data_IF_677553732634
#
_entry.id   IF_677553732634
#
_cell.length_a   1.000
_cell.length_b   1.000
_cell.length_c   1.000
_cell.angle_alpha   90.00
_cell.angle_beta   90.00
_cell.angle_gamma   90.00
#
_symmetry.space_group_name_H-M   'P 1'
#
loop_
_entity.id
_entity.type
_entity.pdbx_description
1 polymer ?
#
# COMPACT_ATOMS: atom_id res chain seq x y z
N UNK A 1 -28.78 4.67 0.46
CA UNK A 1 -29.31 5.88 -0.30
C UNK A 1 -28.50 6.48 0.01
N UNK A 2 -28.00 7.13 1.52
CA UNK A 2 -26.97 8.09 1.74
C UNK A 2 -26.09 7.94 1.03
N UNK A 3 -24.98 7.13 1.01
CA UNK A 3 -23.65 6.84 0.35
C UNK A 3 -23.48 7.51 -1.11
N UNK A 4 -25.36 6.31 -1.95
CA UNK A 4 -25.14 6.70 -3.07
C UNK A 4 -25.40 8.46 -4.07
N UNK A 5 -25.74 9.42 -2.53
CA UNK A 5 -26.10 10.83 -2.88
C UNK A 5 -25.15 11.34 -2.54
N UNK A 6 -23.94 10.86 -1.74
CA UNK A 6 -22.72 11.84 -1.55
C UNK A 6 -21.96 11.10 -2.25
N UNK A 7 -21.90 9.74 -3.00
CA UNK A 7 -20.80 9.30 -3.95
C UNK A 7 -21.12 10.61 -5.40
N UNK A 8 -22.30 11.16 -5.37
CA UNK A 8 -23.14 11.66 -6.83
C UNK A 8 -22.65 13.11 -6.82
N UNK A 9 -22.62 13.59 -5.24
CA UNK A 9 -22.12 14.79 -5.40
C UNK A 9 -20.54 15.13 -5.00
N UNK A 10 -19.97 14.38 -5.11
CA UNK A 10 -18.79 14.22 -4.61
C UNK A 10 -18.19 14.18 -6.15
N UNK A 11 -18.56 13.41 -7.13
CA UNK A 11 -18.01 13.60 -9.01
C UNK A 11 -18.56 14.44 -9.28
N UNK A 12 -19.81 15.06 -8.86
CA UNK A 12 -20.06 16.66 -9.35
C UNK A 12 -19.23 17.57 -9.36
N UNK A 13 -18.95 18.05 -7.74
CA UNK A 13 -18.43 18.80 -7.23
C UNK A 13 -17.24 18.71 -7.91
N UNK A 14 -16.68 17.27 -7.96
CA UNK A 14 -14.90 17.01 -8.86
C UNK A 14 -14.92 17.75 -9.88
N UNK A 15 -16.33 17.39 -10.93
CA UNK A 15 -16.32 17.83 -12.07
C UNK A 15 -16.37 19.42 -12.12
N UNK A 16 -16.82 19.81 -11.74
CA UNK A 16 -17.12 21.65 -11.25
C UNK A 16 -15.55 22.03 -11.01
N UNK A 17 -15.16 21.47 -10.16
CA UNK A 17 -13.32 21.89 -9.43
C UNK A 17 -12.77 21.80 -10.74
N UNK A 18 -12.50 20.68 -11.15
CA UNK A 18 -11.75 20.73 -12.37
C UNK A 18 -11.83 21.64 -13.44
N UNK A 19 -13.18 22.31 -14.28
CA UNK A 19 -13.50 22.88 -14.60
C UNK A 19 -13.19 24.30 -14.62
N UNK A 20 -13.50 24.67 -12.88
CA UNK A 20 -12.95 25.82 -12.37
C UNK A 20 -11.35 26.27 -12.53
N UNK A 21 -10.94 25.26 -12.31
CA UNK A 21 -9.32 25.48 -11.70
C UNK A 21 -8.91 25.49 -13.44
N UNK A 22 -9.07 24.37 -14.09
CA UNK A 22 -8.64 24.97 -15.99
C UNK A 22 -8.66 26.01 -16.35
N UNK A 23 -10.20 26.73 -16.43
CA UNK A 23 -10.85 28.31 -16.49
C UNK A 23 -9.63 29.33 -15.65
N UNK A 24 -9.34 29.02 -14.19
CA UNK A 24 -8.49 29.87 -13.68
C UNK A 24 -7.22 29.97 -14.03
N UNK A 25 -6.34 28.79 -14.69
CA UNK A 25 -5.36 28.45 -15.35
C UNK A 25 -4.95 28.52 -16.81
N UNK A 26 -6.48 29.28 -17.55
CA UNK A 26 -6.45 29.48 -19.17
C UNK A 26 -6.05 28.24 -19.67
N UNK A 27 -6.60 26.82 -18.89
CA UNK A 27 -6.06 25.80 -19.78
C UNK A 27 -7.43 24.99 -20.66
N UNK A 28 -7.37 24.95 -22.10
CA UNK A 28 -8.71 24.60 -22.24
C UNK A 28 -8.65 23.05 -22.30
N UNK A 29 -10.09 22.51 -22.06
CA UNK A 29 -10.35 21.17 -21.70
C UNK A 29 -10.94 20.88 -22.63
N UNK A 30 -10.85 19.34 -23.56
CA UNK A 30 -11.33 19.04 -24.55
C UNK A 30 -12.84 17.97 -23.64
N UNK A 31 -14.27 18.15 -24.42
CA UNK A 31 -14.83 17.46 -23.48
C UNK A 31 -14.58 15.76 -23.00
N UNK A 32 -13.49 15.45 -23.45
CA UNK A 32 -13.19 13.67 -23.67
C UNK A 32 -12.41 13.62 -22.32
N UNK A 33 -11.69 14.71 -22.11
CA UNK A 33 -10.41 14.92 -20.68
C UNK A 33 -11.40 14.88 -19.85
N UNK A 34 -13.03 15.65 -19.77
CA UNK A 34 -13.75 15.88 -18.88
C UNK A 34 -14.84 14.87 -18.46
N UNK A 35 -15.03 13.95 -19.88
CA UNK A 35 -15.18 13.24 -19.30
C UNK A 35 -14.64 11.88 -18.73
N UNK A 36 -13.65 11.65 -18.87
CA UNK A 36 -12.35 10.78 -18.39
C UNK A 36 -12.44 10.91 -16.53
N UNK A 37 -12.59 12.04 -16.52
CA UNK A 37 -11.97 13.07 -15.31
C UNK A 37 -13.34 12.49 -14.41
N UNK A 38 -14.52 12.50 -15.22
CA UNK A 38 -15.44 12.15 -14.42
C UNK A 38 -15.58 10.76 -14.38
N UNK A 39 -15.29 9.93 -14.84
CA UNK A 39 -14.94 8.83 -14.92
C UNK A 39 -14.50 8.09 -14.16
N UNK A 40 -13.18 8.76 -13.86
CA UNK A 40 -11.74 8.23 -13.12
C UNK A 40 -12.30 8.70 -11.71
N UNK A 41 -12.89 9.38 -11.57
CA UNK A 41 -13.16 9.97 -10.15
C UNK A 41 -14.67 9.44 -8.98
N UNK A 42 -15.81 9.14 -10.26
CA UNK A 42 -16.70 7.75 -10.10
C UNK A 42 -15.86 6.59 -9.66
N UNK A 43 -15.10 6.16 -10.40
CA UNK A 43 -14.76 4.43 -10.11
C UNK A 43 -13.78 4.47 -8.22
N UNK A 44 -12.95 6.11 -7.99
CA UNK A 44 -12.32 6.13 -6.72
C UNK A 44 -13.19 6.14 -5.47
N UNK A 45 -14.57 6.94 -6.09
CA UNK A 45 -15.51 7.38 -5.12
C UNK A 45 -16.37 5.82 -5.09
N UNK A 46 -16.74 4.78 -5.67
CA UNK A 46 -17.32 4.01 -5.77
C UNK A 46 -16.42 3.04 -4.43
N UNK A 47 -14.39 3.06 -5.12
CA UNK A 47 -14.02 1.94 -4.40
C UNK A 47 -14.05 2.16 -2.86
N UNK A 48 -14.04 4.18 -2.64
CA UNK A 48 -13.56 4.39 -1.64
C UNK A 48 -15.10 3.96 -0.54
N UNK A 49 -16.25 4.01 -1.05
CA UNK A 49 -17.46 3.71 -0.20
C UNK A 49 -17.41 2.00 -0.45
N UNK A 50 -16.47 1.37 -1.11
CA UNK A 50 -16.79 0.02 -1.33
C UNK A 50 -18.28 -0.25 -1.81
N UNK A 51 -18.77 0.63 -2.50
CA UNK A 51 -20.07 0.11 -2.81
C UNK A 51 -20.51 -1.07 -3.78
N UNK A 52 -19.04 -1.57 -4.87
CA UNK A 52 -18.78 -2.74 -5.96
C UNK A 52 -17.20 -3.16 -5.23
N UNK A 53 -16.87 -4.51 -5.63
CA UNK A 53 -15.92 -5.11 -5.50
C UNK A 53 -14.82 -4.04 -6.31
N UNK A 54 -13.66 -3.44 -5.33
CA UNK A 54 -12.89 -3.01 -6.61
C UNK A 54 -12.02 -3.09 -7.96
N UNK A 55 -12.09 -4.52 -7.81
CA UNK A 55 -11.46 -4.70 -9.19
C UNK A 55 -12.74 -5.10 -10.01
N UNK A 56 -14.19 -5.19 -9.58
CA UNK A 56 -15.36 -4.80 -11.15
C UNK A 56 -14.98 -3.58 -11.34
N UNK A 57 -15.24 -2.59 -10.75
CA UNK A 57 -15.54 -1.51 -11.00
C UNK A 57 -14.49 -0.88 -11.78
N UNK A 58 -12.88 -0.94 -11.44
CA UNK A 58 -12.15 -0.73 -11.95
C UNK A 58 -11.59 -1.26 -13.34
N UNK A 59 -11.98 -2.94 -13.93
CA UNK A 59 -12.54 -3.20 -14.97
C UNK A 59 -13.28 -2.75 -16.03
N UNK A 60 -14.61 -2.76 -15.20
CA UNK A 60 -15.77 -2.00 -15.98
C UNK A 60 -15.35 -0.72 -16.22
N UNK A 61 -14.95 0.05 -15.46
CA UNK A 61 -14.28 1.74 -15.84
C UNK A 61 -13.03 1.73 -16.99
N UNK A 62 -12.10 0.72 -16.68
CA UNK A 62 -11.24 0.53 -17.88
C UNK A 62 -11.43 0.40 -18.81
N UNK A 63 -12.71 -0.23 -19.31
CA UNK A 63 -13.78 -0.87 -20.56
C UNK A 63 -14.44 0.23 -21.10
N UNK A 64 -15.23 0.75 -20.40
CA UNK A 64 -15.88 2.08 -20.46
C UNK A 64 -14.90 2.84 -20.93
N UNK A 65 -13.79 3.27 -20.61
CA UNK A 65 -12.96 4.72 -21.22
C UNK A 65 -12.28 3.89 -22.58
N UNK A 66 -11.86 2.39 -22.24
CA UNK A 66 -11.17 1.85 -23.93
C UNK A 66 -12.31 1.82 -24.91
N UNK A 67 -13.25 1.83 -24.85
CA UNK A 67 -14.40 1.71 -26.11
C UNK A 67 -14.54 2.92 -26.56
N UNK A 68 -14.79 4.09 -25.29
CA UNK A 68 -15.02 5.19 -25.82
C UNK A 68 -13.75 5.97 -26.52
N UNK A 69 -11.90 5.65 -25.68
CA UNK A 69 -11.18 5.92 -26.96
C UNK A 69 -11.36 5.48 -28.42
N UNK A 70 -11.98 4.08 -28.83
CA UNK A 70 -11.27 3.96 -29.47
C UNK A 70 -12.68 4.33 -30.61
N UNK A 71 -14.15 4.88 -29.98
CA UNK A 71 -14.99 5.43 -30.92
C UNK A 71 -14.76 6.75 -31.35
N UNK A 72 -13.68 7.88 -30.21
CA UNK A 72 -12.76 9.12 -30.53
C UNK A 72 -11.73 8.79 -31.30
N UNK A 73 -11.31 7.84 -31.40
CA UNK A 73 -10.54 7.30 -32.56
C UNK A 73 -8.55 8.05 -31.79
N UNK A 74 -8.48 8.18 -30.42
CA UNK A 74 -7.43 8.06 -29.81
C UNK A 74 -6.79 6.95 -29.74
N UNK A 75 -7.24 5.42 -29.71
CA UNK A 75 -6.25 4.63 -29.63
C UNK A 75 -6.86 3.66 -31.16
N UNK A 76 -6.08 3.41 -32.09
CA UNK A 76 -6.87 2.92 -32.96
C UNK A 76 -7.13 1.08 -32.55
N UNK A 77 -7.99 0.81 -33.25
CA UNK A 77 -8.52 -0.40 -33.20
C UNK A 77 -7.32 -1.66 -32.92
N UNK A 78 -6.47 -1.13 -34.24
CA UNK A 78 -5.38 -2.67 -34.71
C UNK A 78 -4.52 -2.06 -33.63
N UNK A 79 -4.08 -1.71 -32.94
CA UNK A 79 -3.21 -1.60 -31.71
C UNK A 79 -3.67 -1.51 -30.11
N UNK A 80 -4.98 -1.93 -29.89
CA UNK A 80 -5.62 -2.20 -28.61
C UNK A 80 -4.90 -2.84 -28.04
N UNK A 81 -4.45 -4.10 -28.35
CA UNK A 81 -4.04 -5.00 -27.92
C UNK A 81 -2.43 -4.79 -27.43
N UNK A 82 -1.44 -4.47 -28.60
CA UNK A 82 -0.25 -3.73 -27.88
C UNK A 82 -0.60 -2.71 -27.28
N UNK A 83 -1.65 -2.04 -26.90
CA UNK A 83 -1.34 -0.72 -26.09
C UNK A 83 -2.08 -1.55 -24.40
N UNK A 84 -2.77 -2.35 -24.82
CA UNK A 84 -2.87 -3.51 -23.31
C UNK A 84 -2.13 -3.69 -22.66
N UNK A 85 -1.18 -4.57 -23.55
CA UNK A 85 0.57 -5.08 -22.83
C UNK A 85 0.67 -4.01 -22.68
N UNK A 86 1.11 -2.68 -23.29
CA UNK A 86 2.51 -2.68 -22.54
C UNK A 86 2.25 -1.22 -21.87
N UNK A 87 0.76 -1.04 -21.21
CA UNK A 87 0.18 -0.35 -20.46
C UNK A 87 0.44 -1.09 -18.87
N UNK A 88 0.55 -2.67 -18.95
CA UNK A 88 0.33 -3.23 -17.99
C UNK A 88 1.84 -3.67 -17.05
N UNK A 89 2.46 -3.30 -16.12
CA UNK A 89 3.44 -3.49 -15.94
C UNK A 89 3.31 -5.43 -15.18
N UNK A 90 3.82 -5.61 -15.96
CA UNK A 90 3.93 -7.38 -16.06
C UNK A 90 5.01 -7.50 -14.43
N UNK A 91 5.82 -6.70 -14.21
CA UNK A 91 7.06 -6.81 -13.65
C UNK A 91 6.51 -6.76 -11.85
N UNK A 92 6.09 -5.49 -11.81
CA UNK A 92 4.85 -5.27 -10.37
C UNK A 92 3.77 -6.67 -10.38
N UNK A 93 2.96 -7.20 -11.50
CA UNK A 93 2.04 -8.38 -11.35
C UNK A 93 3.08 -9.73 -10.87
N UNK A 94 4.08 -9.62 -11.49
CA UNK A 94 5.17 -10.83 -11.26
C UNK A 94 5.55 -11.44 -9.72
N UNK A 95 5.96 -10.36 -9.44
CA UNK A 95 6.73 -9.93 -7.92
C UNK A 95 5.45 -10.03 -7.22
N UNK A 96 4.45 -10.00 -7.26
CA UNK A 96 3.32 -9.79 -6.22
C UNK A 96 2.70 -11.17 -6.33
N UNK A 97 2.77 -11.75 -7.36
CA UNK A 97 2.06 -13.01 -7.78
C UNK A 97 3.15 -14.25 -6.61
N UNK A 98 4.27 -13.54 -6.96
CA UNK A 98 5.28 -14.33 -6.22
C UNK A 98 6.10 -14.77 -4.76
N UNK A 99 5.72 -13.20 -4.56
CA UNK A 99 5.62 -13.34 -2.83
C UNK A 99 4.53 -13.57 -2.21
N UNK A 100 3.03 -13.81 -3.32
CA UNK A 100 1.59 -13.97 -2.75
C UNK A 100 1.67 -15.34 -2.11
N UNK A 101 2.13 -16.23 -2.87
CA UNK A 101 2.51 -17.86 -2.71
C UNK A 101 3.86 -18.26 -2.17
N UNK A 102 4.48 -17.74 -1.92
CA UNK A 102 5.93 -17.60 -0.90
C UNK A 102 5.02 -17.64 0.50
N UNK A 103 4.26 -16.45 0.92
CA UNK A 103 3.41 -15.83 2.31
C UNK A 103 2.37 -16.87 2.20
N UNK A 104 1.65 -17.57 1.17
CA UNK A 104 0.56 -19.11 1.21
C UNK A 104 1.49 -19.79 1.91
N UNK A 105 2.66 -19.99 1.58
CA UNK A 105 2.79 -21.41 1.98
C UNK A 105 3.32 -21.44 3.19
N UNK A 106 3.98 -19.90 3.33
CA UNK A 106 4.22 -19.79 5.29
C UNK A 106 3.05 -19.93 5.84
N UNK A 107 1.92 -19.34 5.58
CA UNK A 107 0.74 -19.52 6.80
C UNK A 107 0.41 -20.76 6.96
N UNK A 108 0.62 -22.16 5.67
CA UNK A 108 0.38 -22.97 6.36
C UNK A 108 1.26 -23.73 7.61
N UNK A 109 2.28 -23.34 7.62
CA UNK A 109 3.33 -23.82 8.46
C UNK A 109 2.37 -23.87 9.61
N UNK A 110 1.92 -22.18 10.06
CA UNK A 110 1.41 -22.37 11.59
C UNK A 110 2.26 -21.16 12.55
N UNK A 111 3.43 -20.58 11.48
CA UNK A 111 4.14 -19.90 12.41
C UNK A 111 3.42 -18.30 12.71
N UNK A 112 2.31 -17.90 12.34
CA UNK A 112 1.48 -16.42 12.96
C UNK A 112 1.06 -16.99 13.81
N UNK A 113 0.11 -18.14 14.27
CA UNK A 113 -0.09 -18.53 15.79
C UNK A 113 0.77 -18.89 16.49
N UNK A 114 1.77 -19.15 16.47
CA UNK A 114 2.96 -19.56 16.75
C UNK A 114 3.46 -18.24 17.53
N UNK A 115 3.36 -17.34 16.97
CA UNK A 115 4.35 -15.81 17.21
C UNK A 115 3.29 -14.81 17.63
N UNK A 116 1.88 -15.13 17.84
CA UNK A 116 0.76 -14.24 18.93
C UNK A 116 0.84 -15.61 19.76
N UNK A 117 1.28 -16.63 20.54
CA UNK A 117 1.21 -17.25 21.93
C UNK A 117 2.25 -16.96 22.13
N UNK A 118 3.78 -16.74 21.37
CA UNK A 118 5.19 -16.13 21.73
C UNK A 118 4.76 -15.03 22.80
N UNK A 119 3.96 -13.97 21.55
CA UNK A 119 3.96 -12.45 22.32
C UNK A 119 2.89 -12.66 23.20
N UNK A 120 2.11 -13.25 23.48
CA UNK A 120 1.55 -13.57 24.56
C UNK A 120 2.46 -13.38 26.18
N UNK A 121 3.17 -14.64 26.18
CA UNK A 121 3.88 -15.12 27.10
C UNK A 121 5.07 -14.13 27.20
N UNK A 122 5.95 -13.39 26.45
CA UNK A 122 6.73 -12.42 26.37
C UNK A 122 6.46 -11.10 27.54
N UNK A 123 5.10 -10.73 26.68
CA UNK A 123 4.13 -9.64 27.52
C UNK A 123 3.77 -9.68 28.80
N UNK A 124 4.02 -10.78 29.78
CA UNK A 124 3.39 -11.27 30.49
C UNK A 124 3.00 -10.49 31.48
N UNK A 125 1.60 -10.07 30.49
CA UNK A 125 0.31 -10.02 30.90
C UNK A 125 0.23 -8.38 30.77
N UNK A 126 1.55 -8.17 30.05
CA UNK A 126 1.83 -6.26 30.07
C UNK A 126 1.02 -5.60 28.70
N UNK A 127 -0.26 -5.41 28.86
CA UNK A 127 -0.69 -5.07 27.16
C UNK A 127 0.11 -4.22 26.37
N UNK A 128 0.68 -2.98 27.17
CA UNK A 128 1.95 -2.04 26.55
C UNK A 128 3.10 -3.07 25.61
N UNK A 129 3.80 -3.83 26.40
CA UNK A 129 4.25 -4.81 25.67
C UNK A 129 3.93 -5.65 24.46
N UNK A 130 2.83 -6.18 24.93
CA UNK A 130 1.85 -7.44 23.75
C UNK A 130 1.79 -6.04 22.69
N UNK A 131 0.99 -5.26 22.73
CA UNK A 131 0.94 -4.30 21.54
C UNK A 131 2.21 -3.85 20.81
N UNK A 132 3.44 -3.64 21.39
CA UNK A 132 4.94 -3.50 21.17
C UNK A 132 5.38 -4.54 20.12
N UNK A 133 5.11 -5.89 20.80
CA UNK A 133 5.63 -7.07 20.19
C UNK A 133 4.85 -7.65 19.16
N UNK A 134 3.67 -7.07 18.98
CA UNK A 134 2.86 -7.33 17.78
C UNK A 134 2.93 -6.41 16.80
N UNK A 135 3.06 -4.74 16.98
CA UNK A 135 3.67 -4.10 15.97
C UNK A 135 4.64 -4.20 15.50
N UNK A 136 6.22 -4.32 16.40
CA UNK A 136 7.01 -4.89 15.72
C UNK A 136 7.11 -5.80 14.83
N UNK A 137 6.96 -7.14 15.42
CA UNK A 137 6.43 -8.20 14.17
C UNK A 137 5.75 -8.07 13.10
N UNK A 138 4.26 -7.17 13.03
CA UNK A 138 3.94 -7.02 11.71
C UNK A 138 4.31 -6.10 10.71
N UNK A 139 5.28 -4.78 11.96
CA UNK A 139 6.04 -4.08 10.58
C UNK A 139 6.97 -4.84 10.08
N UNK A 140 7.95 -5.73 10.57
CA UNK A 140 9.09 -6.07 10.35
C UNK A 140 8.46 -7.20 9.29
N UNK A 141 7.44 -8.06 9.39
CA UNK A 141 7.11 -9.13 8.02
C UNK A 141 6.60 -8.02 6.96
N UNK A 142 5.94 -7.05 7.22
CA UNK A 142 5.70 -5.80 6.18
C UNK A 142 6.53 -4.99 5.61
N UNK A 143 8.05 -5.60 6.26
CA UNK A 143 8.55 -5.40 4.54
C UNK A 143 8.77 -6.04 3.90
N UNK A 144 8.77 -6.99 4.27
CA UNK A 144 9.10 -8.66 2.87
C UNK A 144 7.73 -8.93 2.53
N UNK A 145 6.44 -8.57 3.04
CA UNK A 145 5.29 -9.59 2.75
C UNK A 145 4.55 -8.14 2.45
N UNK A 146 3.52 -8.20 1.57
CA UNK A 146 2.23 -7.41 1.48
C UNK A 146 1.52 -6.72 2.74
N UNK A 147 1.34 -5.86 2.54
CA UNK A 147 0.27 -5.22 3.66
C UNK A 147 -1.24 -6.16 4.09
N UNK A 148 -1.48 -6.16 2.81
CA UNK A 148 -2.77 -7.21 2.83
C UNK A 148 -2.57 -8.70 3.85
N UNK A 149 -1.93 -9.54 2.86
CA UNK A 149 -1.54 -10.68 3.23
C UNK A 149 -1.52 -10.71 5.01
N UNK A 150 -0.53 -9.88 5.43
CA UNK A 150 0.70 -9.93 7.20
C UNK A 150 -1.50 -9.69 7.45
N UNK A 151 -2.18 -8.50 7.38
CA UNK A 151 -3.27 -8.52 7.96
C UNK A 151 -4.55 -9.15 8.38
N UNK A 152 -4.28 -10.42 6.95
CA UNK A 152 -5.34 -11.37 6.71
C UNK A 152 -4.56 -12.15 7.90
N UNK A 153 -3.43 -12.75 8.09
CA UNK A 153 -2.98 -13.55 8.89
C UNK A 153 -2.72 -13.25 10.63
N UNK A 154 -2.29 -11.89 10.95
CA UNK A 154 -2.81 -11.63 12.38
C UNK A 154 -3.94 -10.99 12.79
N UNK A 155 -4.83 -9.84 12.13
CA UNK A 155 -6.01 -9.94 12.15
C UNK A 155 -6.29 -11.00 13.27
N UNK A 156 -6.93 -12.48 12.94
CA UNK A 156 -7.42 -13.27 13.17
C UNK A 156 -6.84 -13.97 14.28
N UNK A 157 -5.36 -14.13 14.70
CA UNK A 157 -4.64 -14.23 15.40
C UNK A 157 -5.01 -13.55 16.91
N UNK A 158 -5.21 -11.93 16.66
CA UNK A 158 -5.26 -11.11 17.45
C UNK A 158 -6.27 -11.00 17.77
N UNK A 159 -7.46 -11.29 17.42
CA UNK A 159 -8.93 -11.38 17.78
C UNK A 159 -9.15 -12.72 18.79
N UNK A 160 -8.55 -14.01 18.62
CA UNK A 160 -8.76 -15.09 19.11
C UNK A 160 -7.59 -15.07 20.43
N UNK A 161 -6.86 -14.39 20.56
CA UNK A 161 -5.81 -14.04 22.03
C UNK A 161 -6.77 -13.36 22.74
N UNK A 162 -7.46 -12.14 21.80
CA UNK A 162 -8.03 -10.67 23.27
C UNK A 162 -9.51 -11.64 23.26
N UNK A 163 -10.05 -12.27 22.63
CA UNK A 163 -11.58 -12.95 22.93
C UNK A 163 -10.81 -13.99 24.49
N UNK A 164 -9.98 -14.98 24.33
CA UNK A 164 -9.34 -15.44 25.03
C UNK A 164 -8.82 -14.77 26.47
N UNK A 165 -8.63 -13.59 25.88
CA UNK A 165 -8.19 -12.24 27.33
C UNK A 165 -9.54 -11.80 28.27
N UNK A 166 -10.59 -11.77 27.48
CA UNK A 166 -11.76 -11.49 27.47
C UNK A 166 -11.50 -9.48 27.78
N UNK A 167 -10.60 -9.29 26.29
CA UNK A 167 -10.63 -7.64 26.19
C UNK A 167 -10.80 -7.36 24.84
N UNK A 168 -10.88 -6.00 24.48
CA UNK A 168 -11.45 -5.41 23.23
C UNK A 168 -9.89 -5.34 22.84
N UNK A 169 -10.31 -6.25 21.26
CA UNK A 169 -8.65 -5.92 20.45
C UNK A 169 -9.01 -5.15 19.75
N UNK A 170 -10.05 -4.08 19.75
CA UNK A 170 -10.07 -2.86 18.66
C UNK A 170 -8.46 -1.92 18.59
N UNK A 171 -7.97 -1.45 19.83
CA UNK A 171 -6.82 -1.16 19.84
C UNK A 171 -5.64 -1.61 19.36
N UNK A 172 -5.42 -2.97 19.45
CA UNK A 172 -4.29 -3.83 18.87
C UNK A 172 -3.87 -4.34 17.25
N UNK A 173 -5.73 -3.95 17.06
CA UNK A 173 -6.19 -4.63 15.75
C UNK A 173 -5.49 -2.97 14.52
N UNK A 174 -6.32 -2.04 15.40
CA UNK A 174 -5.64 -0.42 14.75
C UNK A 174 -4.25 -0.29 15.04
N UNK A 175 -3.59 -0.61 16.03
CA UNK A 175 -1.87 -0.03 15.98
C UNK A 175 -1.06 -1.12 14.94
N UNK A 176 -1.75 -2.83 15.33
CA UNK A 176 -1.25 -3.48 13.94
C UNK A 176 -0.98 -2.82 12.58
N UNK A 177 -2.40 -2.37 12.25
CA UNK A 177 -2.60 -2.02 10.61
C UNK A 177 -1.95 -0.68 10.33
N UNK A 178 -1.36 0.44 11.01
CA UNK A 178 -0.78 1.58 11.39
C UNK A 178 0.56 1.23 11.44
N UNK A 179 0.91 0.29 12.02
CA UNK A 179 2.53 -0.49 12.32
C UNK A 179 2.79 -1.24 10.77
N UNK A 180 1.41 -1.58 9.98
CA UNK A 180 2.05 -2.64 8.68
C UNK A 180 2.25 -1.61 7.71
N UNK A 181 1.24 -0.63 7.54
CA UNK A 181 1.49 0.48 6.72
C UNK A 181 2.85 1.09 6.45
N UNK A 182 3.24 1.62 7.53
CA UNK A 182 4.85 1.93 7.96
C UNK A 182 5.83 0.84 7.87
N UNK A 183 5.81 -0.75 7.65
CA UNK A 183 6.52 -1.62 7.45
C UNK A 183 6.56 -1.62 6.32
N UNK A 184 5.95 -1.61 5.64
CA UNK A 184 5.77 -1.73 4.24
C UNK A 184 5.80 -0.52 3.17
N UNK A 185 5.77 0.69 4.16
CA UNK A 185 6.36 1.92 3.46
C UNK A 185 8.14 1.84 3.47
N UNK A 186 8.75 0.88 3.82
CA UNK A 186 9.92 0.39 3.84
C UNK A 186 11.12 -0.06 3.33
N UNK A 187 10.43 -0.73 2.14
CA UNK A 187 11.29 -1.88 1.32
C UNK A 187 10.02 -1.68 -0.37
N UNK A 188 11.26 -1.79 -1.04
CA UNK A 188 10.19 -1.67 -2.45
C UNK A 188 9.13 -3.28 -2.03
N UNK A 189 9.33 -3.61 -1.72
CA UNK A 189 8.55 -5.04 -1.94
C UNK A 189 7.09 -5.08 -0.91
N UNK A 190 7.39 -4.13 -0.02
CA UNK A 190 6.70 -4.09 1.59
C UNK A 190 5.42 -3.56 0.97
N UNK A 191 4.69 -2.80 0.47
CA UNK A 191 3.75 -2.07 -0.08
C UNK A 191 3.60 -1.99 -1.96
N UNK A 192 2.15 -2.73 -2.04
CA UNK A 192 2.59 -2.85 -3.58
C UNK A 192 2.64 -1.21 -4.03
N UNK A 193 2.17 -0.14 -3.65
CA UNK A 193 2.43 1.33 -4.13
C UNK A 193 4.02 1.55 -4.64
N UNK A 194 5.12 0.78 -3.55
CA UNK A 194 6.34 0.83 -3.88
C UNK A 194 6.93 0.01 -4.65
N UNK A 195 6.51 -0.88 -5.11
CA UNK A 195 6.51 -1.86 -6.23
C UNK A 195 6.23 -0.85 -7.74
N UNK A 196 4.81 -0.30 -7.94
CA UNK A 196 4.60 0.74 -8.84
C UNK A 196 5.76 1.72 -8.99
N UNK A 197 5.62 2.18 -8.01
CA UNK A 197 6.98 3.38 -8.17
C UNK A 197 8.43 3.31 -8.62
N UNK A 198 9.03 1.65 -8.06
CA UNK A 198 10.04 1.19 -8.02
C UNK A 198 10.13 0.37 -9.51
N UNK A 199 9.33 0.00 -10.03
CA UNK A 199 9.16 0.07 -11.27
C UNK A 199 9.17 0.94 -12.24
N UNK A 200 8.25 2.02 -12.36
CA UNK A 200 8.44 2.93 -13.20
C UNK A 200 9.86 3.94 -13.07
N UNK A 201 10.42 3.98 -11.79
CA UNK A 201 11.33 4.69 -11.59
C UNK A 201 12.64 3.82 -11.80
N UNK A 202 12.95 2.59 -12.18
CA UNK A 202 13.81 1.94 -12.46
C UNK A 202 14.93 1.58 -11.21
N UNK A 203 14.09 1.74 -9.97
CA UNK A 203 14.64 2.12 -8.54
C UNK A 203 14.64 0.26 -7.98
N UNK A 204 16.25 0.23 -8.03
CA UNK A 204 16.10 -1.44 -7.14
C UNK A 204 15.95 -1.19 -5.74
N UNK A 205 15.63 -2.64 -5.40
CA UNK A 205 15.62 -2.94 -3.82
C UNK A 205 16.56 -1.88 -2.71
N UNK A 206 18.01 -1.83 -2.82
CA UNK A 206 18.63 -1.83 -2.33
C UNK A 206 19.06 0.13 -2.11
N UNK A 207 18.40 0.37 -2.91
CA UNK A 207 18.52 2.36 -3.46
C UNK A 207 17.37 2.28 -2.16
N UNK A 208 16.10 2.18 -2.54
CA UNK A 208 14.69 1.64 -2.19
C UNK A 208 14.76 1.87 -0.83
N UNK A 209 15.82 1.19 -0.64
CA UNK A 209 15.67 0.74 0.78
C UNK A 209 16.47 1.48 1.80
N UNK A 210 17.79 2.35 1.27
CA UNK A 210 19.05 3.14 1.99
C UNK A 210 17.88 4.20 2.15
N UNK A 211 16.88 4.70 0.92
CA UNK A 211 16.40 6.40 1.06
C UNK A 211 14.99 5.88 1.91
N UNK A 212 14.09 4.97 2.08
CA UNK A 212 12.72 5.16 2.79
C UNK A 212 13.47 4.07 4.42
N UNK A 213 14.18 3.66 4.21
CA UNK A 213 14.07 2.69 5.39
C UNK A 213 14.34 3.75 6.82
N UNK A 214 15.44 4.49 7.03
CA UNK A 214 16.15 5.43 7.42
C UNK A 214 14.58 6.33 8.10
N UNK A 215 14.10 7.13 7.31
CA UNK A 215 13.08 7.72 7.66
C UNK A 215 11.63 7.28 8.17
N UNK A 216 11.41 5.97 8.07
CA UNK A 216 10.29 5.11 8.34
C UNK A 216 10.64 4.58 9.94
N UNK A 217 12.09 4.32 10.05
CA UNK A 217 12.50 3.59 10.98
C UNK A 217 12.34 4.36 12.38
N UNK A 218 12.95 5.51 11.96
CA UNK A 218 12.99 6.61 13.18
C UNK A 218 11.35 7.46 13.24
N UNK A 219 10.54 6.95 12.31
CA UNK A 219 8.72 7.23 12.51
C UNK A 219 8.77 6.12 13.06
N UNK A 220 8.94 4.84 12.26
CA UNK A 220 7.85 4.02 13.61
C UNK A 220 8.29 3.96 15.28
N UNK A 221 9.44 4.25 15.56
CA UNK A 221 9.78 4.02 17.10
C UNK A 221 8.97 5.74 17.67
N UNK A 222 8.96 6.61 17.06
CA UNK A 222 8.05 7.98 17.58
C UNK A 222 6.22 7.29 17.57
N UNK A 223 6.27 6.62 16.11
CA UNK A 223 4.40 5.65 16.23
C UNK A 223 4.19 5.12 17.11
N UNK A 224 5.24 4.22 17.74
CA UNK A 224 4.85 3.39 18.80
C UNK A 224 4.48 4.21 20.01
N UNK A 225 5.18 5.44 20.16
CA UNK A 225 5.25 6.26 21.45
C UNK A 225 3.74 6.72 21.13
N UNK A 226 3.51 7.36 19.92
CA UNK A 226 2.37 7.80 20.15
C UNK A 226 1.02 6.69 19.72
N UNK A 227 1.15 5.68 19.54
CA UNK A 227 -0.17 4.31 19.25
C UNK A 227 0.02 4.66 21.46
N UNK A 228 1.21 4.40 22.42
CA UNK A 228 1.04 4.80 23.65
C UNK A 228 0.12 5.98 24.10
N UNK A 229 0.08 6.64 23.67
CA UNK A 229 -0.32 7.84 24.08
C UNK A 229 -2.08 8.43 23.36
N UNK A 230 -2.51 7.20 22.36
CA UNK A 230 -3.76 7.20 21.87
C UNK A 230 -4.42 6.58 22.54
N UNK A 231 -3.74 5.49 22.63
CA UNK A 231 -4.56 4.05 23.53
C UNK A 231 -4.52 4.04 24.95
N UNK A 232 -3.88 4.65 25.52
CA UNK A 232 -3.46 4.64 27.20
C UNK A 232 -4.41 4.49 27.98
N UNK A 233 -5.47 4.66 27.57
CA UNK A 233 -7.04 3.86 28.78
C UNK A 233 -7.13 2.54 29.14
N UNK A 234 -6.39 2.18 27.48
CA UNK A 234 -6.82 0.42 26.88
C UNK A 234 -6.06 -0.19 27.51
N UNK A 235 -4.89 0.47 27.46
CA UNK A 235 -3.16 -0.40 28.29
C UNK A 235 -3.09 -0.09 29.51
N UNK A 236 -3.85 0.46 30.11
CA UNK A 236 -3.84 0.32 31.96
C UNK A 236 -4.07 -0.99 32.56
N UNK A 237 -4.48 -2.09 31.91
CA UNK A 237 -5.30 -2.99 32.20
C UNK A 237 -4.32 -4.08 32.93
N UNK A 238 -3.60 -4.41 33.47
CA UNK A 238 -3.15 -5.75 33.69
C UNK A 238 -3.70 -6.94 33.77
N UNK A 239 -3.61 -8.22 32.63
CA UNK A 239 -4.02 -9.06 32.40
C UNK A 239 -3.18 -10.26 33.16
N UNK A 240 -4.40 -10.94 33.71
CA UNK A 240 -3.46 -12.22 34.18
C UNK A 240 -3.45 -13.22 33.54
N UNK A 241 -2.68 -13.38 32.79
CA UNK A 241 -2.36 -14.67 31.67
C UNK A 241 -2.15 -16.09 32.56
N UNK A 242 -3.28 -15.96 32.96
CA UNK A 242 -3.75 -17.73 33.93
C UNK A 242 -3.65 -18.53 33.24
N UNK A 243 -3.26 -19.99 33.13
CA UNK A 243 -4.12 -21.60 32.97
C UNK A 243 -4.23 -21.60 31.61
N UNK A 244 -4.99 -20.64 30.88
CA UNK A 244 -5.03 -20.98 29.52
C UNK A 244 -4.12 -20.85 28.26
N UNK A 245 -2.84 -19.54 28.53
CA UNK A 245 -1.99 -20.03 27.21
C UNK A 245 -0.53 -20.47 28.38
N UNK A 246 -0.12 -20.96 29.01
CA UNK A 246 0.60 -21.36 30.01
C UNK A 246 0.17 -22.66 29.35
N UNK A 247 -0.76 -23.81 29.07
CA UNK A 247 -0.88 -24.85 28.65
C UNK A 247 -0.99 -25.06 27.33
N UNK A 248 -0.99 -24.15 26.53
CA UNK A 248 -0.21 -24.94 25.39
C UNK A 248 1.13 -24.69 24.48
N UNK A 249 0.82 -26.23 24.05
CA UNK A 249 2.04 -26.20 23.37
C UNK A 249 2.66 -25.66 22.53
N UNK A 250 3.59 -24.24 22.51
CA UNK A 250 4.06 -23.55 21.57
C UNK A 250 4.51 -24.62 20.27
N UNK A 251 5.38 -25.59 20.41
CA UNK A 251 5.65 -26.84 19.96
C UNK A 251 4.19 -27.80 18.62
N UNK A 252 3.10 -27.63 19.61
CA UNK A 252 1.80 -28.18 18.50
C UNK A 252 1.29 -26.79 17.45
N UNK A 253 1.53 -25.33 17.53
CA UNK A 253 1.31 -24.42 16.58
C UNK A 253 1.93 -24.54 15.64
N UNK A 254 3.21 -25.19 15.07
CA UNK A 254 3.90 -25.25 14.03
C UNK A 254 3.76 -26.61 13.36
N UNK A 255 2.49 -26.64 11.86
CA UNK A 255 1.95 -27.71 12.10
C UNK A 255 3.23 -28.88 10.97
N UNK A 256 4.13 -27.81 10.34
CA UNK A 256 5.01 -28.54 9.69
C UNK A 256 6.63 -27.60 10.18
N UNK A 257 7.80 -28.48 10.50
CA UNK A 257 8.66 -27.41 10.76
C UNK A 257 9.55 -27.62 9.45
N UNK A 258 9.50 -28.63 8.57
CA UNK A 258 10.35 -28.87 7.40
C UNK A 258 9.98 -27.90 6.48
N UNK A 259 8.54 -27.76 6.62
CA UNK A 259 8.15 -26.57 6.13
C UNK A 259 8.42 -25.14 6.24
N UNK A 260 8.42 -25.11 7.33
CA UNK A 260 9.23 -23.80 7.79
C UNK A 260 9.99 -23.22 7.42
N UNK A 261 11.03 -24.53 7.80
CA UNK A 261 12.71 -24.37 7.76
C UNK A 261 12.84 -23.84 6.26
N UNK A 262 12.08 -24.37 5.12
CA UNK A 262 12.47 -24.55 3.97
C UNK A 262 11.71 -23.24 3.35
N UNK A 263 10.27 -22.84 4.09
CA UNK A 263 9.84 -21.30 3.74
C UNK A 263 11.13 -19.81 4.26
N UNK A 264 11.76 -20.27 5.18
CA UNK A 264 12.57 -19.51 5.66
C UNK A 264 13.89 -19.46 5.02
N UNK A 265 14.63 -20.61 4.37
CA UNK A 265 15.62 -20.82 3.71
C UNK A 265 15.66 -20.01 2.20
N UNK A 266 14.44 -20.03 1.34
CA UNK A 266 14.11 -19.64 -0.05
C UNK A 266 13.78 -18.35 0.25
N UNK A 267 13.27 -18.13 1.42
CA UNK A 267 12.88 -16.20 1.78
C UNK A 267 13.96 -16.14 1.76
N UNK A 268 15.12 -15.93 3.05
CA UNK A 268 16.18 -15.24 2.53
C UNK A 268 16.90 -15.53 1.77
N UNK A 269 16.70 -16.40 0.37
CA UNK A 269 17.40 -16.34 -0.71
C UNK A 269 16.76 -15.27 -1.28
N UNK A 270 15.37 -15.28 -1.74
CA UNK A 270 14.92 -14.43 -1.96
C UNK A 270 15.30 -12.59 -1.89
N UNK A 271 15.14 -12.68 -0.20
CA UNK A 271 15.79 -11.38 -0.03
C UNK A 271 17.43 -10.81 -0.37
N UNK A 272 18.15 -12.24 -0.23
CA UNK A 272 19.40 -12.08 -0.85
C UNK A 272 19.43 -11.08 -2.40
N UNK A 273 18.65 -12.51 -3.34
CA UNK A 273 19.19 -12.18 -4.70
C UNK A 273 18.34 -10.56 -4.56
N UNK A 274 17.02 -9.84 -4.12
CA UNK A 274 16.52 -8.44 -4.07
C UNK A 274 17.58 -7.62 -3.62
N UNK A 275 18.72 -7.59 -2.66
CA UNK A 275 19.99 -7.08 -2.44
C UNK A 275 20.60 -6.52 -3.34
N UNK A 276 20.42 -7.85 -4.62
CA UNK A 276 21.79 -7.86 -5.36
C UNK A 276 21.57 -7.69 -7.07
N UNK A 277 20.03 -7.72 -6.77
CA UNK A 277 19.61 -7.70 -8.16
C UNK A 277 19.63 -6.60 -9.65
N UNK A 278 20.01 -5.36 -8.66
CA UNK A 278 19.82 -4.09 -9.57
C UNK A 278 21.61 -4.27 -10.21
N UNK A 279 22.45 -5.10 -9.32
CA UNK A 279 23.97 -5.18 -9.70
C UNK A 279 24.14 -6.37 -10.99
N UNK A 280 22.87 -7.49 -10.62
CA UNK A 280 22.57 -8.73 -11.64
C UNK A 280 21.78 -8.45 -12.90
N UNK A 281 21.11 -7.49 -12.64
CA UNK A 281 20.25 -7.14 -14.23
C UNK A 281 19.08 -8.04 -13.75
N UNK A 282 18.81 -8.63 -13.20
CA UNK A 282 17.61 -9.68 -13.20
C UNK A 282 16.51 -9.11 -12.22
N UNK A 283 15.46 -8.59 -12.75
CA UNK A 283 14.10 -8.13 -12.24
C UNK A 283 13.78 -9.05 -10.92
N UNK A 284 13.20 -8.17 -10.66
CA UNK A 284 12.47 -8.11 -8.90
C UNK A 284 11.40 -9.86 -9.06
N UNK A 285 10.44 -9.18 -10.28
CA UNK A 285 9.49 -10.32 -10.32
C UNK A 285 10.14 -11.83 -10.91
N UNK A 286 11.23 -12.28 -11.46
CA UNK A 286 11.70 -13.57 -11.57
C UNK A 286 12.30 -14.01 -10.49
N UNK A 287 12.99 -13.31 -9.68
CA UNK A 287 13.46 -13.66 -8.36
C UNK A 287 12.80 -14.50 -7.39
N UNK A 288 11.49 -13.38 -7.04
CA UNK A 288 10.09 -13.90 -6.41
C UNK A 288 9.42 -15.53 -6.87
N UNK A 289 9.57 -15.05 -8.40
CA UNK A 289 8.61 -16.36 -8.81
C UNK A 289 9.46 -17.74 -8.87
N UNK A 290 10.66 -17.15 -9.05
CA UNK A 290 11.72 -18.59 -8.80
C UNK A 290 11.64 -18.71 -7.48
N UNK A 291 11.48 -18.21 -6.34
CA UNK A 291 11.58 -18.28 -5.24
C UNK A 291 10.13 -19.51 -4.78
N UNK A 292 9.52 -19.01 -5.16
CA UNK A 292 7.70 -19.13 -5.42
C UNK A 292 7.48 -20.61 -5.92
N UNK A 293 8.53 -20.97 -7.20
CA UNK A 293 8.42 -22.12 -7.83
C UNK A 293 9.21 -23.24 -7.35
N UNK A 294 10.53 -22.80 -6.61
CA UNK A 294 11.22 -23.99 -5.68
C UNK A 294 9.99 -24.19 -4.28
N UNK A 295 9.55 -23.07 -4.09
CA UNK A 295 8.41 -23.33 -2.93
C UNK A 295 7.42 -24.45 -2.80
N UNK A 296 7.03 -24.28 -4.25
CA UNK A 296 5.71 -24.93 -4.94
C UNK A 296 6.54 -26.60 -5.20
N UNK A 297 8.05 -26.73 -5.34
CA UNK A 297 8.33 -28.25 -5.56
C UNK A 297 8.87 -28.98 -4.18
N UNK A 298 8.65 -27.70 -3.24
CA UNK A 298 9.34 -28.52 -2.20
C UNK A 298 8.55 -29.21 -1.54
N UNK A 299 7.18 -28.37 -1.31
CA UNK A 299 5.92 -28.70 -1.14
C UNK A 299 5.17 -29.83 -1.46
N UNK A 300 5.85 -30.15 -3.04
CA UNK A 300 4.39 -31.46 -3.48
C UNK A 300 3.20 -31.62 -3.13
N UNK A 301 2.61 -31.05 -2.60
CA UNK A 301 1.12 -31.28 -2.37
C UNK A 301 0.43 -30.12 -2.28
N UNK A 302 -0.85 -30.42 -3.10
CA UNK A 302 -1.72 -29.27 -2.58
C UNK A 302 -1.42 -27.90 -3.71
N UNK A 303 -0.29 -27.81 -4.52
CA UNK A 303 -0.38 -26.65 -5.56
C UNK A 303 -1.33 -25.64 -5.33
N UNK A 304 -2.33 -26.24 -5.78
CA UNK A 304 -3.89 -25.99 -6.17
C UNK A 304 -4.38 -24.88 -5.33
N UNK A 305 -4.67 -25.66 -4.05
CA UNK A 305 -4.78 -24.95 -2.48
C UNK A 305 -4.09 -23.80 -2.28
N UNK A 306 -2.63 -24.03 -2.12
CA UNK A 306 -1.42 -22.87 -2.27
C UNK A 306 -2.40 -21.68 -3.37
N UNK A 307 -2.49 -22.00 -4.78
CA UNK A 307 -2.79 -21.01 -5.23
C UNK A 307 -4.45 -20.63 -5.13
N UNK A 308 -5.13 -20.95 -4.63
CA UNK A 308 -6.56 -20.85 -3.98
C UNK A 308 -6.20 -19.37 -2.64
N UNK A 309 -5.12 -19.77 -2.12
CA UNK A 309 -4.48 -18.94 -1.04
C UNK A 309 -4.47 -17.42 -1.59
N UNK A 310 -3.58 -17.61 -2.87
CA UNK A 310 -3.35 -15.97 -3.79
C UNK A 310 -4.67 -15.24 -3.69
N UNK A 311 -3.81 -13.92 -3.61
CA UNK A 311 -5.11 -13.03 -3.97
C UNK A 311 -5.30 -12.48 -5.54
N UNK A 312 -5.96 -13.63 -6.39
CA UNK A 312 -6.12 -13.20 -7.87
C UNK A 312 -6.96 -11.69 -7.94
N UNK A 313 -8.02 -11.34 -6.73
CA UNK A 313 -9.01 -10.50 -6.83
C UNK A 313 -7.96 -9.08 -7.05
N UNK A 314 -7.21 -9.19 -6.26
CA UNK A 314 -5.92 -7.92 -6.70
C UNK A 314 -4.95 -7.95 -8.09
N UNK A 315 -4.51 -9.08 -8.42
CA UNK A 315 -3.41 -8.97 -9.56
C UNK A 315 -4.60 -8.66 -10.66
N UNK A 316 -6.01 -9.46 -10.74
CA UNK A 316 -6.76 -8.68 -11.95
C UNK A 316 -7.20 -7.30 -11.63
N UNK A 317 -7.55 -6.53 -10.17
CA UNK A 317 -7.30 -5.07 -10.34
C UNK A 317 -6.15 -4.52 -10.71
N UNK A 318 -5.02 -4.93 -10.23
CA UNK A 318 -4.10 -3.98 -10.88
C UNK A 318 -3.82 -3.89 -12.57
N UNK A 319 -4.38 -5.57 -13.18
CA UNK A 319 -4.21 -5.28 -14.47
C UNK A 319 -4.91 -4.41 -15.06
N UNK A 320 -6.40 -3.91 -14.27
CA UNK A 320 -7.38 -2.98 -14.95
C UNK A 320 -7.15 -1.78 -14.88
N UNK A 321 -6.05 -1.50 -13.76
CA UNK A 321 -5.91 -0.16 -12.76
C UNK A 321 -4.78 0.66 -13.76
N UNK A 322 -3.73 -0.45 -14.15
CA UNK A 322 -2.92 0.10 -15.45
C UNK A 322 -3.06 0.32 -16.44
N UNK A 323 -3.97 -0.36 -17.37
CA UNK A 323 -5.34 -0.39 -18.44
C UNK A 323 -5.73 1.12 -18.24
N UNK A 324 -6.26 1.50 -16.94
CA UNK A 324 -7.63 2.80 -16.77
C UNK A 324 -6.67 3.85 -17.01
N UNK A 325 -5.11 3.72 -16.13
CA UNK A 325 -4.57 4.92 -16.14
C UNK A 325 -3.80 5.53 -17.47
N UNK A 326 -3.18 4.18 -18.24
CA UNK A 326 -2.55 4.10 -19.41
C UNK A 326 -3.60 5.06 -20.60
N UNK A 327 -5.24 4.88 -20.38
CA UNK A 327 -6.03 5.20 -20.93
C UNK A 327 -6.11 7.03 -20.70
N UNK A 328 -5.85 6.76 -20.05
CA UNK A 328 -5.87 8.48 -19.14
C UNK A 328 -4.73 9.37 -19.24
N UNK A 329 -3.86 8.55 -19.48
CA UNK A 329 -2.89 9.18 -19.85
C UNK A 329 -2.50 9.45 -21.51
N UNK A 330 -3.55 8.48 -22.64
CA UNK A 330 -3.39 9.05 -23.90
C UNK A 330 -4.30 9.63 -23.93
N UNK A 331 -5.54 10.14 -23.30
CA UNK A 331 -6.50 11.03 -23.20
C UNK A 331 -5.95 12.51 -22.69
N UNK A 332 -4.88 12.59 -22.05
CA UNK A 332 -4.26 13.94 -21.79
C UNK A 332 -4.44 14.34 -20.56
N UNK A 333 -5.74 13.21 -19.70
CA UNK A 333 -5.81 13.79 -18.45
C UNK A 333 -4.61 14.16 -17.60
N UNK A 334 -3.75 13.58 -17.67
CA UNK A 334 -2.45 13.66 -16.74
C UNK A 334 -1.48 14.06 -17.29
N UNK A 335 -1.44 14.66 -18.10
CA UNK A 335 -0.59 15.99 -18.53
C UNK A 335 -1.38 17.08 -17.57
N UNK A 336 -2.49 16.98 -17.78
CA UNK A 336 -3.89 18.43 -17.71
C UNK A 336 -3.52 18.56 -15.72
N UNK A 337 -3.25 17.08 -15.09
CA UNK A 337 -3.18 17.45 -13.84
C UNK A 337 -1.36 17.69 -13.69
N UNK A 338 -0.40 16.99 -14.10
CA UNK A 338 0.73 17.68 -13.92
C UNK A 338 1.04 18.95 -14.19
N UNK A 339 0.26 19.51 -15.46
CA UNK A 339 0.53 21.12 -15.91
C UNK A 339 -0.55 21.93 -14.54
N UNK A 340 -1.51 21.48 -13.83
CA UNK A 340 -1.94 22.24 -12.82
C UNK A 340 -1.15 22.14 -11.49
N UNK A 341 -0.45 20.71 -10.81
CA UNK A 341 0.64 20.59 -10.24
C UNK A 341 1.76 21.75 -10.13
N UNK A 342 2.30 22.12 -11.36
CA UNK A 342 3.44 22.93 -11.91
C UNK A 342 2.94 24.24 -11.18
N UNK A 343 1.57 24.60 -11.84
CA UNK A 343 0.91 26.12 -11.84
C UNK A 343 0.86 26.33 -10.57
N UNK A 344 0.28 25.54 -9.53
CA UNK A 344 0.38 25.28 -8.00
C UNK A 344 1.71 26.01 -7.46
N UNK A 345 2.43 25.05 -7.58
CA UNK A 345 3.88 25.08 -7.31
C UNK A 345 5.27 26.04 -7.94
N UNK A 346 4.89 26.83 -9.26
CA UNK A 346 5.67 27.64 -9.62
C UNK A 346 6.59 27.08 -10.56
N UNK A 347 6.85 25.48 -10.72
CA UNK A 347 7.33 24.75 -10.31
C UNK A 347 9.11 24.98 -9.96
N UNK A 348 9.07 25.25 -9.02
CA UNK A 348 10.06 25.45 -7.29
C UNK A 348 10.03 24.14 -6.95
N UNK A 349 10.98 23.40 -6.96
CA UNK A 349 11.56 21.96 -6.79
C UNK A 349 11.16 22.05 -5.28
N UNK A 350 11.70 22.47 -4.03
CA UNK A 350 11.23 22.06 -3.30
C UNK A 350 9.90 22.11 -2.72
N UNK A 351 9.11 23.28 -2.68
CA UNK A 351 7.74 23.46 -2.69
C UNK A 351 6.96 22.07 -3.42
N UNK A 352 7.30 21.79 -4.60
CA UNK A 352 6.74 21.17 -5.46
C UNK A 352 7.11 19.36 -4.83
N UNK A 353 8.39 19.14 -4.07
CA UNK A 353 8.50 17.94 -3.14
C UNK A 353 7.64 17.83 -1.95
N UNK A 354 7.33 18.78 -1.46
CA UNK A 354 6.57 18.91 -0.18
C UNK A 354 5.41 19.03 -0.32
N UNK A 355 4.79 19.60 -1.79
CA UNK A 355 3.27 19.43 -2.23
C UNK A 355 3.01 17.79 -3.10
N UNK A 356 3.96 17.20 -3.02
CA UNK A 356 4.04 16.40 -3.70
C UNK A 356 3.58 15.11 -2.29
N UNK A 357 4.51 14.81 -1.38
CA UNK A 357 3.98 14.54 0.08
C UNK A 357 2.96 14.84 0.52
N UNK A 358 2.50 16.04 0.71
CA UNK A 358 1.24 15.94 1.42
C UNK A 358 -0.12 16.28 0.60
N UNK A 359 -0.43 16.02 -0.57
CA UNK A 359 -1.25 16.51 -1.40
C UNK A 359 -1.25 14.67 -1.52
N UNK A 360 -0.54 13.74 -1.60
CA UNK A 360 -0.09 12.12 -1.43
C UNK A 360 -0.94 11.50 -0.66
N UNK A 361 -0.35 11.90 0.96
CA UNK A 361 -0.65 12.03 2.10
C UNK A 361 -2.58 11.82 2.46
N UNK A 362 -2.47 13.55 2.02
CA UNK A 362 -3.96 13.38 2.76
C UNK A 362 -4.98 12.94 1.27
N UNK A 363 -4.44 12.55 0.43
CA UNK A 363 -5.03 11.81 -0.96
C UNK A 363 -5.60 10.81 -0.31
N UNK A 364 -4.70 9.99 -0.08
CA UNK A 364 -3.79 8.69 0.01
C UNK A 364 -4.75 7.93 1.05
N UNK A 365 -4.66 9.29 2.29
CA UNK A 365 -5.66 8.55 3.81
C UNK A 365 -7.43 8.85 3.62
N UNK A 366 -7.75 9.27 2.04
CA UNK A 366 -9.09 8.96 1.84
C UNK A 366 -10.02 8.35 0.52
N UNK A 367 -8.47 7.80 -0.19
CA UNK A 367 -8.93 7.09 -1.28
C UNK A 367 -7.32 6.19 -1.40
N UNK A 368 -7.71 4.90 -1.73
CA UNK A 368 -6.94 3.46 -1.65
C UNK A 368 -5.67 4.11 -1.95
N UNK A 369 -4.34 4.09 -1.40
CA UNK A 369 -3.28 4.58 -1.96
C UNK A 369 -2.86 3.62 -2.94
N UNK A 370 -3.06 2.48 -3.82
CA UNK A 370 -2.87 1.81 -4.54
C UNK A 370 -3.33 2.59 -6.12
N UNK A 371 -4.66 2.95 -6.38
CA UNK A 371 -5.07 4.10 -7.21
C UNK A 371 -4.24 5.11 -7.60
N UNK A 372 -4.36 5.47 -6.02
CA UNK A 372 -3.97 6.95 -5.84
C UNK A 372 -2.48 7.35 -6.67
N UNK A 373 -1.76 6.07 -6.37
CA UNK A 373 -0.09 6.20 -6.92
C UNK A 373 -0.01 6.02 -8.07
N UNK A 374 -0.80 4.59 -8.58
CA UNK A 374 -0.78 4.15 -10.35
C UNK A 374 -0.73 5.61 -11.05
N UNK A 375 -1.76 6.42 -10.75
CA UNK A 375 -2.37 7.39 -11.22
C UNK A 375 -1.42 8.40 -11.03
N UNK A 376 -0.15 8.91 -10.03
CA UNK A 376 0.51 9.59 -9.59
C UNK A 376 1.70 9.42 -10.52
N UNK A 377 2.36 8.67 -10.96
CA UNK A 377 3.26 8.32 -11.57
C UNK A 377 3.45 8.64 -12.98
N UNK A 378 2.93 9.20 -13.72
CA UNK A 378 3.10 9.55 -14.70
C UNK A 378 2.91 11.33 -14.68
N UNK A 379 2.65 11.32 -13.61
CA UNK A 379 2.44 13.16 -13.18
C UNK A 379 3.79 13.41 -12.44
N UNK A 380 4.47 12.54 -11.92
CA UNK A 380 5.96 12.65 -11.40
C UNK A 380 6.94 12.57 -12.73
N UNK A 381 6.63 11.77 -13.78
CA UNK A 381 7.16 11.87 -15.08
C UNK A 381 7.66 13.16 -15.45
N UNK A 382 6.43 13.86 -15.62
CA UNK A 382 5.90 15.05 -16.50
C UNK A 382 6.19 16.08 -15.14
N UNK A 383 6.64 16.10 -13.69
CA UNK A 383 6.97 17.22 -13.10
C UNK A 383 8.53 16.83 -13.08
N UNK A 384 9.35 15.43 -13.39
CA UNK A 384 10.76 15.39 -13.88
C UNK A 384 11.04 15.71 -15.30
N UNK A 385 10.37 15.94 -16.12
CA UNK A 385 10.77 16.94 -17.22
C UNK A 385 10.81 17.89 -17.09
N UNK A 386 10.39 18.85 -16.46
CA UNK A 386 9.89 20.37 -16.18
C UNK A 386 11.31 20.90 -15.73
N UNK A 387 11.74 22.02 -16.53
CA UNK A 387 13.14 22.28 -16.62
C UNK A 387 13.64 22.67 -15.15
N UNK A 388 12.82 23.62 -14.48
CA UNK A 388 13.00 24.34 -13.31
C UNK A 388 13.18 23.46 -12.18
N UNK A 389 12.23 22.43 -12.25
CA UNK A 389 12.72 21.23 -11.17
C UNK A 389 13.85 19.88 -11.78
N UNK A 390 14.03 20.02 -12.77
CA UNK A 390 15.23 19.09 -13.35
C UNK A 390 16.58 20.04 -13.26
N UNK A 391 16.44 21.55 -12.92
CA UNK A 391 17.59 21.81 -12.52
C UNK A 391 17.92 21.56 -11.11
N UNK A 392 17.89 21.39 -10.25
CA UNK A 392 17.97 20.60 -9.45
C UNK A 392 18.10 19.63 -9.26
N UNK A 393 16.90 19.13 -9.28
CA UNK A 393 16.64 17.67 -9.18
C UNK A 393 17.10 16.58 -9.79
N UNK A 394 17.67 16.60 -11.25
CA UNK A 394 18.33 16.16 -12.11
C UNK A 394 19.25 16.12 -12.18
N UNK A 395 20.04 16.73 -11.09
CA UNK A 395 21.50 16.29 -10.46
C UNK A 395 21.86 15.07 -9.39
N UNK A 396 20.91 14.60 -9.07
CA UNK A 396 20.55 13.26 -8.48
C UNK A 396 20.24 12.15 -9.40
N UNK A 397 21.04 11.05 -9.17
CA UNK A 397 20.53 9.87 -9.86
C UNK A 397 19.30 9.42 -9.84
N UNK A 398 18.34 9.82 -8.79
CA UNK A 398 17.22 9.37 -8.60
C UNK A 398 16.30 10.69 -7.97
N UNK A 399 15.69 11.38 -9.08
CA UNK A 399 14.49 12.46 -8.49
C UNK A 399 13.65 12.44 -7.13
N UNK A 400 14.23 13.26 -6.48
CA UNK A 400 13.17 13.16 -5.03
C UNK A 400 11.90 13.06 -5.23
N UNK A 401 10.93 13.76 -6.34
CA UNK A 401 9.91 13.15 -6.00
C UNK A 401 8.98 12.24 -6.29
N UNK A 402 10.01 11.07 -6.46
CA UNK A 402 10.13 9.48 -6.47
C UNK A 402 9.45 9.49 -4.43
N UNK A 403 10.24 9.65 -3.83
CA UNK A 403 10.11 9.78 -2.64
C UNK A 403 9.46 9.93 -2.04
N UNK A 404 9.48 11.62 -2.47
CA UNK A 404 8.13 12.39 -1.39
C UNK A 404 6.70 11.48 -1.94
N UNK A 405 6.43 10.81 -3.44
CA UNK A 405 5.27 9.96 -3.70
C UNK A 405 5.11 8.76 -2.85
N UNK A 406 6.49 8.11 -2.45
CA UNK A 406 6.39 6.46 -1.61
C UNK A 406 6.12 7.09 -0.51
N UNK A 407 6.17 8.18 0.00
CA UNK A 407 6.49 8.58 1.61
C UNK A 407 4.81 8.87 1.76
N UNK A 408 4.46 9.98 0.92
CA UNK A 408 3.34 10.39 0.91
C UNK A 408 2.11 9.50 1.03
N UNK A 409 2.24 8.28 -0.05
CA UNK A 409 1.16 7.99 -0.26
C UNK A 409 0.96 5.98 0.27
N UNK A 410 2.28 6.21 1.08
CA UNK A 410 2.69 4.72 1.76
C UNK A 410 2.01 5.15 3.46
N UNK A 411 2.49 6.31 3.70
CA UNK A 411 1.98 6.93 5.35
C UNK A 411 0.49 7.15 5.40
N UNK A 412 0.21 7.87 4.23
CA UNK A 412 -1.19 8.22 3.73
C UNK A 412 -2.35 7.35 4.64
N UNK A 413 -2.38 6.28 3.56
CA UNK A 413 -2.90 5.06 3.99
C UNK A 413 -3.36 5.33 5.37
N UNK A 414 -2.93 5.31 6.29
CA UNK A 414 -3.10 5.50 8.13
C UNK A 414 -4.16 6.14 7.93
N UNK A 415 -4.00 7.37 7.26
CA UNK A 415 -5.31 8.36 7.58
C UNK A 415 -6.64 8.30 8.40
N UNK A 416 -7.07 7.08 6.93
CA UNK A 416 -8.49 6.40 7.16
C UNK A 416 -8.21 5.33 7.03
N UNK A 417 -9.49 3.90 7.45
CA UNK A 417 -9.07 2.71 7.02
C UNK A 417 -9.52 2.49 5.54
N UNK A 418 -10.18 3.44 4.81
CA UNK A 418 -10.17 2.98 3.77
C UNK A 418 -9.02 3.38 2.83
N UNK A 419 -7.91 4.45 3.00
CA UNK A 419 -6.99 4.54 2.54
C UNK A 419 -5.81 3.34 2.31
N UNK A 420 -6.24 2.51 2.74
CA UNK A 420 -5.16 1.14 2.82
C UNK A 420 -6.03 0.01 2.43
N UNK A 421 -5.53 -0.77 1.77
CA UNK A 421 -6.33 -2.18 1.31
C UNK A 421 -6.09 -3.03 2.73
N UNK A 422 -4.89 -3.08 3.65
CA UNK A 422 -5.06 -3.31 5.02
C UNK A 422 -5.82 -3.35 5.98
N UNK A 423 -6.17 -1.74 6.08
CA UNK A 423 -7.58 -1.27 6.61
C UNK A 423 -8.86 -1.60 6.34
N UNK A 424 -8.97 -1.99 5.17
CA UNK A 424 -10.53 -2.18 4.87
C UNK A 424 -10.36 -3.84 5.51
N UNK A 425 -9.28 -5.04 5.15
CA UNK A 425 -9.34 -6.24 5.33
C UNK A 425 -9.43 -6.14 6.72
N UNK A 426 -8.54 -5.53 7.59
CA UNK A 426 -8.85 -5.03 9.15
C UNK A 426 -10.69 -5.28 10.00
N UNK A 427 -11.24 -4.19 8.80
CA UNK A 427 -13.01 -3.83 10.02
C UNK A 427 -13.22 -5.02 9.21
N UNK A 428 -13.05 -5.65 7.79
CA UNK A 428 -14.28 -6.78 7.26
C UNK A 428 -13.74 -7.54 8.36
N UNK A 429 -12.49 -8.33 9.04
CA UNK A 429 -12.07 -9.29 9.34
C UNK A 429 -12.61 -9.07 10.82
N UNK A 430 -12.75 -7.81 11.40
CA UNK A 430 -13.23 -7.73 12.71
C UNK A 430 -14.67 -7.80 12.67
N UNK A 431 -15.38 -7.23 11.94
CA UNK A 431 -16.85 -7.54 11.86
C UNK A 431 -17.12 -8.70 11.67
N UNK A 432 -16.72 -9.49 10.98
CA UNK A 432 -16.87 -11.16 11.23
C UNK A 432 -16.79 -11.75 12.82
N UNK A 433 -16.32 -11.26 13.14
CA UNK A 433 -16.04 -11.69 14.65
C UNK A 433 -16.72 -10.81 16.02
N UNK A 434 -17.69 -10.43 14.66
CA UNK A 434 -18.42 -9.30 15.70
C UNK A 434 -17.88 -8.09 16.65
N UNK A 435 -16.34 -7.60 15.97
CA UNK A 435 -15.94 -6.50 16.60
C UNK A 435 -16.09 -5.03 15.50
N UNK A 436 -17.11 -4.41 15.75
CA UNK A 436 -17.38 -2.85 15.09
C UNK A 436 -16.53 -1.71 15.07
N UNK A 437 -15.53 -1.74 14.23
CA UNK A 437 -14.86 -0.51 14.36
C UNK A 437 -15.23 0.49 13.81
N UNK A 438 -15.85 1.82 13.93
CA UNK A 438 -16.36 3.06 13.14
C UNK A 438 -15.19 3.58 12.91
N UNK A 439 -15.80 4.72 11.76
CA UNK A 439 -14.82 5.04 10.79
C UNK A 439 -14.18 6.48 11.67
N UNK A 440 -15.24 6.85 12.60
CA UNK A 440 -14.67 7.88 13.41
C UNK A 440 -13.97 7.44 14.48
N UNK A 441 -13.59 5.93 14.93
CA UNK A 441 -13.12 5.76 15.94
C UNK A 441 -11.19 5.14 15.34
N UNK A 442 -11.29 4.94 13.45
CA UNK A 442 -10.65 4.65 12.87
C UNK A 442 -9.49 6.33 12.57
N UNK A 443 -10.54 7.23 12.40
CA UNK A 443 -9.99 8.71 12.33
C UNK A 443 -9.36 9.28 13.47
N UNK A 444 -9.91 9.29 14.78
CA UNK A 444 -9.51 9.77 15.87
C UNK A 444 -8.00 9.17 16.27
N UNK A 445 -7.69 8.04 15.54
CA UNK A 445 -6.40 7.24 15.89
C UNK A 445 -5.46 7.81 14.99
N UNK A 446 -5.78 7.11 13.95
CA UNK A 446 -5.35 7.09 12.17
C UNK A 446 -4.65 8.53 11.43
N UNK A 447 -5.90 9.35 11.72
CA UNK A 447 -5.20 10.76 10.98
C UNK A 447 -4.09 11.41 11.98
N UNK A 448 -4.65 11.89 13.02
CA UNK A 448 -3.41 12.45 14.23
C UNK A 448 -2.11 11.70 13.46
N UNK A 449 -2.02 10.50 13.85
CA UNK A 449 -1.27 9.20 13.52
C UNK A 449 -0.12 9.23 12.14
N UNK A 450 -0.99 9.37 11.25
CA UNK A 450 -0.42 9.99 10.00
C UNK A 450 -0.32 11.39 9.39
N UNK A 451 -0.42 12.49 10.41
CA UNK A 451 0.15 13.87 9.72
C UNK A 451 1.41 13.75 10.77
N UNK A 452 1.63 13.17 12.38
CA UNK A 452 2.67 13.02 12.87
C UNK A 452 3.68 12.32 12.20
N UNK A 453 3.11 11.30 11.91
CA UNK A 453 4.23 10.65 11.26
C UNK A 453 4.78 10.68 9.51
N UNK A 454 3.86 11.34 8.78
CA UNK A 454 4.50 12.30 7.11
C UNK A 454 5.09 13.69 8.06
N UNK A 455 4.55 14.12 8.39
CA UNK A 455 5.77 15.44 9.25
C UNK A 455 7.25 14.48 8.96
N UNK A 456 7.16 13.96 10.35
CA UNK A 456 8.23 13.66 10.93
C UNK A 456 9.84 12.96 9.93
N UNK A 457 8.67 11.88 9.24
CA UNK A 457 9.45 11.55 7.96
C UNK A 457 10.14 12.37 6.87
N UNK A 458 8.96 13.36 6.23
CA UNK A 458 9.08 14.46 5.25
C UNK A 458 10.04 15.04 5.89
N UNK A 459 10.47 15.34 6.97
CA UNK A 459 11.59 16.54 7.70
C UNK A 459 12.95 15.29 7.48
N UNK A 460 13.06 14.43 7.88
CA UNK A 460 14.04 13.41 7.72
C UNK A 460 14.74 12.99 6.40
N UNK A 461 13.60 13.07 5.46
CA UNK A 461 14.00 12.68 3.67
C UNK A 461 14.17 14.19 3.35
N UNK A 462 13.86 15.41 3.78
CA UNK A 462 14.75 16.64 3.05
C UNK A 462 15.90 16.72 3.65
N UNK A 463 16.13 16.16 5.08
CA UNK A 463 17.76 16.33 5.46
C UNK A 463 18.36 15.37 4.73
N UNK A 464 17.96 14.08 4.30
CA UNK A 464 18.90 13.12 3.68
C UNK A 464 19.30 13.45 1.97
N UNK A 465 18.08 14.07 1.72
CA UNK A 465 18.49 14.41 0.27
C UNK A 465 19.30 15.76 0.55
N UNK A 466 19.10 16.55 1.45
CA UNK A 466 19.85 17.79 1.87
C UNK A 466 21.64 17.36 1.61
N UNK A 467 21.70 16.32 2.33
CA UNK A 467 22.89 16.04 2.27
C UNK A 467 23.66 15.36 1.62
N UNK A 468 22.83 14.78 0.29
CA UNK A 468 23.32 14.01 -1.02
C UNK A 468 23.28 15.42 -1.97
N UNK A 469 23.21 16.45 -1.46
CA UNK A 469 23.83 17.57 -2.61
C UNK A 469 25.41 17.89 -2.19
#
# INVERSE_FOLDING_TARGET
MEKHILSILIVTLFGITIFMVSHFFEINISHFILFSSIVMVAIYVIISFEIIHRTSIVFFGALILLIASLLVGIIHPKETLHFVIDVIDFNTIGLLLGMMIIVAVLGETGVFNWVGVKAIRLSKGNLWKLMIILCVFTAITSMFVDNVTIILLMVPVTLTIFRALKISPIPFILAQTLSCNLGGAATLIGDPTNIIIGSAANIDFTTFFLYMAPPIFVTFLLGLVLLKIIFRKELTTVVNISGQFKAVDEKSLIKDKSLLKSCIIVLAGVIFFFVIHGAIGIEASIIALGGAAILLIITRAHVEKILQDVDWATLVFFAGLFILVGILQEVGLIALLGKILIGITGGEPWLTFHSVIWISAITSGFIENIPFTTTMVPIIEILNSNTSINSLFGSLNISPLWWALALGAGLGGNGTWIGSSAGVVAIGISLKYGYKISFIRWFKAGFPFMILTVALASIILTLMILLSF
#
